data_IF_413516569070
#
_entry.id   IF_413516569070
#
_cell.length_a   1.000
_cell.length_b   1.000
_cell.length_c   1.000
_cell.angle_alpha   90.00
_cell.angle_beta   90.00
_cell.angle_gamma   90.00
#
_symmetry.space_group_name_H-M   'P 1'
#
loop_
_entity.id
_entity.type
_entity.pdbx_description
1 polymer ?
#
# COMPACT_ATOMS: atom_id res chain seq x y z
N UNK A 1 -43.04 -21.60 26.81
CA UNK A 1 -42.21 -22.16 26.48
C UNK A 1 -41.60 -22.94 25.95
N UNK A 2 -41.34 -22.57 24.53
CA UNK A 2 -41.21 -23.86 23.15
C UNK A 2 -39.67 -24.44 23.05
N UNK A 3 -40.07 -25.67 23.84
CA UNK A 3 -38.89 -26.81 23.82
C UNK A 3 -39.47 -27.75 22.73
N UNK A 4 -38.67 -26.56 21.31
CA UNK A 4 -39.30 -27.57 20.26
C UNK A 4 -38.04 -28.51 20.39
N UNK A 5 -38.59 -29.66 20.39
CA UNK A 5 -38.02 -31.28 20.62
C UNK A 5 -37.36 -31.26 19.22
N UNK A 6 -36.57 -31.02 18.58
CA UNK A 6 -35.64 -30.92 17.63
C UNK A 6 -34.79 -32.31 17.25
N UNK A 7 -35.33 -32.89 16.72
CA UNK A 7 -34.30 -34.37 16.63
C UNK A 7 -33.09 -34.40 15.99
N UNK A 8 -31.74 -34.49 17.62
CA UNK A 8 -30.75 -34.46 17.38
C UNK A 8 -29.73 -34.83 16.22
N UNK A 9 -30.40 -35.99 15.71
CA UNK A 9 -29.82 -36.24 14.28
C UNK A 9 -29.85 -35.06 13.35
N UNK A 10 -30.91 -34.61 13.63
CA UNK A 10 -30.87 -33.63 12.31
C UNK A 10 -29.83 -32.23 12.61
N UNK A 11 -29.62 -32.08 13.75
CA UNK A 11 -28.50 -30.97 14.26
C UNK A 11 -27.22 -31.80 13.82
N UNK A 12 -27.11 -32.77 14.08
CA UNK A 12 -25.76 -32.68 14.17
C UNK A 12 -25.36 -33.37 12.74
N UNK A 13 -26.09 -33.82 11.96
CA UNK A 13 -25.91 -34.33 10.11
C UNK A 13 -26.01 -33.68 9.13
N UNK A 14 -26.68 -32.01 9.62
CA UNK A 14 -27.22 -31.43 9.42
C UNK A 14 -26.05 -29.65 9.24
N UNK A 15 -25.97 -29.32 10.69
CA UNK A 15 -25.23 -28.05 11.16
C UNK A 15 -23.87 -28.23 10.80
N UNK A 16 -23.48 -30.02 11.75
CA UNK A 16 -21.91 -30.08 11.17
C UNK A 16 -20.99 -29.50 10.18
N UNK A 17 -22.09 -30.59 8.85
CA UNK A 17 -21.51 -30.37 7.26
C UNK A 17 -22.06 -28.62 6.89
N UNK A 18 -22.54 -28.08 7.30
CA UNK A 18 -22.86 -26.76 6.52
C UNK A 18 -21.80 -26.03 7.43
N UNK A 19 -21.51 -26.02 8.45
CA UNK A 19 -20.03 -24.89 9.28
C UNK A 19 -19.10 -25.74 8.51
N UNK A 20 -18.87 -27.01 8.41
CA UNK A 20 -17.21 -27.39 7.44
C UNK A 20 -17.52 -26.56 5.89
N UNK A 21 -18.50 -26.94 5.04
CA UNK A 21 -19.01 -26.13 4.16
C UNK A 21 -18.99 -24.71 3.91
N UNK A 22 -19.08 -24.27 4.62
CA UNK A 22 -19.05 -22.46 4.82
C UNK A 22 -17.66 -22.40 5.07
N UNK A 23 -16.86 -23.32 6.23
CA UNK A 23 -15.37 -22.37 6.56
C UNK A 23 -14.41 -22.93 5.27
N UNK A 24 -14.70 -24.23 4.40
CA UNK A 24 -14.09 -24.53 3.75
C UNK A 24 -14.24 -23.36 2.24
N UNK A 25 -15.35 -23.00 1.89
CA UNK A 25 -15.67 -21.76 1.11
C UNK A 25 -14.83 -20.95 0.99
N UNK A 26 -15.10 -20.21 2.78
CA UNK A 26 -14.16 -18.82 3.15
C UNK A 26 -12.82 -19.21 2.95
N UNK A 27 -11.84 -20.31 3.31
CA UNK A 27 -10.76 -20.63 2.86
C UNK A 27 -10.59 -20.67 1.40
N UNK A 28 -11.30 -20.96 0.80
CA UNK A 28 -11.25 -21.42 -0.85
C UNK A 28 -11.29 -19.92 -1.30
N UNK A 29 -12.09 -18.92 -1.08
CA UNK A 29 -12.18 -17.31 -1.65
C UNK A 29 -11.35 -16.76 -1.13
N UNK A 30 -10.62 -17.08 -0.15
CA UNK A 30 -9.22 -16.30 0.26
C UNK A 30 -8.17 -16.56 -0.75
N UNK A 31 -8.35 -17.97 -0.93
CA UNK A 31 -7.08 -18.63 -1.70
C UNK A 31 -7.37 -18.10 -3.11
N UNK A 32 -8.30 -17.83 -3.69
CA UNK A 32 -8.64 -17.39 -5.13
C UNK A 32 -8.41 -16.26 -5.13
N UNK A 33 -9.33 -14.93 -3.90
CA UNK A 33 -8.47 -13.73 -3.95
C UNK A 33 -6.91 -13.24 -4.19
N UNK A 34 -6.11 -14.08 -3.19
CA UNK A 34 -5.00 -14.22 -3.18
C UNK A 34 -4.17 -14.31 -4.94
N UNK A 35 -4.86 -15.40 -5.20
CA UNK A 35 -4.62 -15.89 -6.96
C UNK A 35 -4.74 -14.44 -7.65
N UNK A 36 -5.85 -13.70 -7.82
CA UNK A 36 -6.77 -13.07 -8.53
C UNK A 36 -6.17 -11.12 -8.23
N UNK A 37 -5.53 -11.43 -7.07
CA UNK A 37 -4.92 -9.88 -6.18
C UNK A 37 -3.27 -10.31 -7.24
N UNK A 38 -3.27 -9.88 -8.48
CA UNK A 38 -2.17 -9.23 -9.18
C UNK A 38 -1.58 -8.11 -8.49
N UNK A 39 -0.27 -8.66 -7.96
CA UNK A 39 0.46 -7.30 -7.37
C UNK A 39 0.67 -6.70 -8.52
N UNK A 40 0.13 -5.51 -8.59
CA UNK A 40 0.22 -4.16 -10.17
C UNK A 40 1.62 -3.79 -9.87
N UNK A 41 1.99 -3.94 -10.78
CA UNK A 41 3.51 -4.11 -11.25
C UNK A 41 3.78 -2.00 -10.75
N UNK A 42 4.11 -1.95 -9.59
CA UNK A 42 3.98 -0.42 -9.47
C UNK A 42 5.35 -0.33 -9.89
N UNK A 43 5.38 0.93 -10.63
CA UNK A 43 6.10 1.70 -11.20
C UNK A 43 7.40 1.71 -10.63
N UNK A 44 8.50 1.20 -11.07
CA UNK A 44 9.63 1.48 -10.33
C UNK A 44 10.21 3.24 -9.95
N UNK A 45 9.61 3.97 -10.38
CA UNK A 45 10.02 5.33 -10.24
C UNK A 45 8.96 6.03 -9.13
N UNK A 46 7.79 5.77 -9.43
CA UNK A 46 7.28 5.50 -8.19
C UNK A 46 7.09 5.27 -6.63
N UNK A 47 7.53 4.21 -6.70
CA UNK A 47 8.41 3.60 -5.65
C UNK A 47 9.73 4.23 -5.31
N UNK A 48 10.49 4.75 -6.13
CA UNK A 48 11.83 5.54 -5.28
C UNK A 48 11.37 6.82 -5.03
N UNK A 49 10.18 7.38 -5.92
CA UNK A 49 9.67 8.11 -4.79
C UNK A 49 8.97 8.29 -3.38
N UNK A 50 8.37 7.22 -3.00
CA UNK A 50 7.77 6.77 -1.85
C UNK A 50 8.90 6.76 -0.95
N UNK A 51 9.80 6.40 -1.24
CA UNK A 51 11.15 6.01 -0.74
C UNK A 51 11.93 7.81 -0.37
N UNK A 52 12.24 8.41 -1.45
CA UNK A 52 13.03 9.89 -1.18
C UNK A 52 12.22 10.80 -0.22
N UNK A 53 10.39 10.29 -0.87
CA UNK A 53 9.89 11.03 0.26
C UNK A 53 9.68 10.93 1.90
N UNK A 54 9.65 9.53 1.91
CA UNK A 54 9.59 8.68 3.08
C UNK A 54 11.40 9.60 3.93
N UNK A 55 12.48 9.49 3.38
CA UNK A 55 13.77 10.19 3.62
C UNK A 55 13.50 11.55 3.89
N UNK A 56 13.09 12.01 3.38
CA UNK A 56 12.80 13.40 3.80
C UNK A 56 11.59 14.00 4.80
N UNK A 57 11.20 12.81 4.80
CA UNK A 57 10.27 13.02 6.33
C UNK A 57 11.18 12.55 7.35
N UNK A 58 11.78 11.76 7.20
CA UNK A 58 12.99 11.26 8.66
C UNK A 58 13.90 12.37 8.66
N UNK A 59 14.60 12.59 7.79
CA UNK A 59 15.47 14.15 7.69
C UNK A 59 14.74 15.56 8.33
N UNK A 60 13.66 15.18 8.19
CA UNK A 60 12.86 16.32 8.95
C UNK A 60 12.74 16.04 10.52
N UNK A 61 12.12 14.88 10.82
CA UNK A 61 12.04 14.16 11.86
C UNK A 61 13.04 14.26 13.10
N UNK A 62 13.87 13.72 12.22
CA UNK A 62 15.23 13.13 13.05
C UNK A 62 16.30 14.40 12.82
N UNK A 63 16.37 15.34 12.28
CA UNK A 63 17.50 16.06 12.02
C UNK A 63 18.24 16.38 13.20
N UNK A 64 17.90 16.76 14.08
CA UNK A 64 18.20 17.11 15.27
C UNK A 64 19.16 15.63 16.03
N UNK A 65 19.45 14.62 15.67
CA UNK A 65 19.85 13.83 16.09
C UNK A 65 21.80 13.73 15.48
N UNK A 66 22.25 14.45 14.83
CA UNK A 66 22.86 14.38 13.03
C UNK A 66 23.46 15.86 13.54
N UNK A 67 24.86 15.83 13.47
CA UNK A 67 25.51 16.93 13.08
C UNK A 67 24.67 18.40 11.80
N UNK A 68 25.39 19.43 12.27
CA UNK A 68 24.54 20.73 11.50
C UNK A 68 24.93 20.26 10.21
N UNK A 69 26.12 20.25 10.34
CA UNK A 69 26.92 20.34 8.54
C UNK A 69 26.35 19.01 7.73
N UNK A 70 25.95 17.92 8.37
CA UNK A 70 25.76 16.38 7.61
C UNK A 70 23.86 16.46 7.49
N UNK A 71 23.31 17.26 8.38
CA UNK A 71 21.88 18.02 8.45
C UNK A 71 21.99 18.68 6.77
N UNK A 72 22.78 19.95 6.72
CA UNK A 72 22.49 20.67 5.79
C UNK A 72 22.81 20.15 4.62
N UNK A 73 23.85 19.11 4.23
CA UNK A 73 24.72 18.65 2.82
C UNK A 73 22.99 17.66 2.52
N UNK A 74 22.83 16.99 3.43
CA UNK A 74 21.51 16.05 2.85
C UNK A 74 20.35 16.81 2.49
N UNK A 75 20.51 17.90 3.15
CA UNK A 75 18.80 19.27 3.10
C UNK A 75 19.69 19.32 1.50
N UNK A 76 20.10 20.12 1.09
CA UNK A 76 21.38 20.19 -0.26
C UNK A 76 20.81 19.25 -1.39
N UNK A 77 21.02 18.16 -0.55
CA UNK A 77 20.88 16.97 -2.04
C UNK A 77 19.56 17.12 -2.27
N UNK A 78 18.49 17.45 -1.50
CA UNK A 78 17.18 17.55 -1.93
C UNK A 78 16.55 18.63 -2.42
N UNK A 79 16.96 19.71 -1.73
CA UNK A 79 16.84 21.50 -2.00
C UNK A 79 17.38 21.89 -3.42
N UNK A 80 18.33 21.30 -3.69
CA UNK A 80 19.25 22.15 -4.52
C UNK A 80 18.27 22.55 -5.72
N UNK A 81 18.67 23.28 -6.49
CA UNK A 81 17.73 24.21 -7.65
C UNK A 81 18.02 23.23 -9.01
N UNK A 82 19.04 22.97 -9.51
CA UNK A 82 19.57 22.42 -10.76
C UNK A 82 19.60 20.79 -10.23
N UNK A 83 19.77 20.30 -9.45
CA UNK A 83 20.04 18.51 -8.82
C UNK A 83 18.79 18.07 -7.92
N UNK A 84 18.14 18.86 -7.13
CA UNK A 84 17.29 18.65 -6.19
C UNK A 84 16.38 17.20 -6.44
N UNK A 85 16.73 16.30 -6.06
CA UNK A 85 15.60 15.08 -6.48
C UNK A 85 14.28 15.37 -6.38
N UNK A 86 13.63 16.53 -5.62
CA UNK A 86 12.35 16.75 -5.26
C UNK A 86 11.86 17.87 -6.31
N UNK A 87 12.81 18.73 -7.08
CA UNK A 87 12.95 20.00 -7.66
C UNK A 87 12.40 19.52 -9.61
N UNK A 88 13.35 19.12 -9.97
CA UNK A 88 13.69 18.33 -10.80
C UNK A 88 12.45 17.12 -10.97
N UNK A 89 11.82 16.41 -10.26
CA UNK A 89 10.89 15.96 -10.06
C UNK A 89 9.34 15.84 -10.50
N UNK A 90 8.95 17.23 -9.52
CA UNK A 90 8.17 18.28 -9.76
C UNK A 90 8.23 18.70 -11.15
N UNK A 91 9.15 19.26 -11.70
CA UNK A 91 8.84 20.01 -12.94
C UNK A 91 8.60 18.66 -13.90
N UNK A 92 9.10 17.13 -14.30
CA UNK A 92 8.67 16.25 -14.92
C UNK A 92 7.61 16.04 -15.04
N UNK A 93 6.61 16.34 -13.34
CA UNK A 93 4.84 15.78 -13.26
C UNK A 93 3.74 16.92 -14.27
N UNK A 94 4.53 18.02 -14.16
CA UNK A 94 4.33 19.46 -14.73
C UNK A 94 4.08 19.49 -15.85
N UNK A 95 5.37 19.31 -17.04
CA UNK A 95 5.22 19.06 -18.10
C UNK A 95 4.65 17.86 -18.42
N UNK A 96 4.25 16.42 -17.73
CA UNK A 96 3.19 15.76 -18.19
C UNK A 96 1.72 15.79 -18.13
N UNK A 97 1.25 16.94 -17.64
CA UNK A 97 -0.06 16.91 -17.28
C UNK A 97 -0.68 18.42 -17.83
N UNK A 98 -0.33 18.60 -19.01
CA UNK A 98 -0.70 19.66 -19.89
C UNK A 98 -1.74 18.98 -21.00
N UNK A 99 -2.78 18.56 -20.55
CA UNK A 99 -3.98 18.20 -22.11
C UNK A 99 -4.84 19.38 -23.14
N UNK A 100 -3.74 20.20 -23.43
CA UNK A 100 -3.98 21.65 -23.86
C UNK A 100 -2.84 21.61 -24.73
N UNK A 101 -1.78 21.03 -25.04
CA UNK A 101 -1.03 21.34 -26.30
C UNK A 101 -1.67 20.66 -27.82
N UNK A 102 -2.29 21.50 -28.79
CA UNK A 102 -2.22 20.84 -30.35
C UNK A 102 -1.20 20.89 -30.53
N UNK A 103 -1.11 19.83 -31.71
CA UNK A 103 -0.05 19.26 -32.17
C UNK A 103 0.25 20.38 -32.89
#
# INVERSE_FOLDING_TARGET
MADLLLDPAIRTWVFIPIVLINFFVGILRHYVHLLLSSKKKTDLDKVKDTHYLAKARLLRANGNLISRRDFEMRKNLFLDEKKGYLQTRMESKTTNQNPLDPA
#
